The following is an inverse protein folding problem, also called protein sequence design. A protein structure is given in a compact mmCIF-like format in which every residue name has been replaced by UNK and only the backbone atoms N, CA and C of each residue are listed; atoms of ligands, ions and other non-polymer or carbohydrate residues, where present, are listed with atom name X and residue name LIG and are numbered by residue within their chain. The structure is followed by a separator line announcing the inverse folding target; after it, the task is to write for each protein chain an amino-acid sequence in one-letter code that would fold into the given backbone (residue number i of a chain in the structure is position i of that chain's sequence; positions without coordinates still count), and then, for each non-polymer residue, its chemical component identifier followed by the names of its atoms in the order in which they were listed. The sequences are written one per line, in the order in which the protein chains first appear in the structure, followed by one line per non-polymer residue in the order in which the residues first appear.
data_IF_773095029694
#
_entry.id   IF_773095029694
#
_cell.length_a   1.000
_cell.length_b   1.000
_cell.length_c   1.000
_cell.angle_alpha   90.00
_cell.angle_beta   90.00
_cell.angle_gamma   90.00
#
_symmetry.space_group_name_H-M   'P 1'
#
loop_
_entity.id
_entity.type
_entity.pdbx_description
1 polymer ?
#
# COMPACT_ATOMS: atom_id res chain seq x y z
N UNK A 1 -3.51 34.81 25.12
CA UNK A 1 -2.52 35.19 24.34
C UNK A 1 -1.72 36.21 23.69
N UNK A 2 -2.21 37.10 23.00
CA UNK A 2 -1.81 37.82 22.59
C UNK A 2 0.19 37.94 22.32
N UNK A 3 0.64 37.46 21.61
CA UNK A 3 2.35 36.75 20.78
C UNK A 3 2.77 38.95 21.36
N UNK A 4 3.65 38.63 21.51
CA UNK A 4 4.74 40.08 21.27
C UNK A 4 4.63 40.61 20.21
N UNK A 5 5.16 41.44 19.58
CA UNK A 5 4.89 42.14 18.74
C UNK A 5 5.99 42.17 17.86
N UNK A 6 7.11 41.85 18.61
CA UNK A 6 8.38 41.24 17.86
C UNK A 6 8.18 39.86 17.17
N UNK A 7 7.49 38.99 17.29
CA UNK A 7 7.68 37.55 17.38
C UNK A 7 6.03 37.43 16.54
N UNK A 8 5.11 38.70 16.53
CA UNK A 8 4.33 39.18 15.49
C UNK A 8 4.83 39.07 13.90
N UNK A 9 5.66 40.20 13.86
CA UNK A 9 6.61 40.75 12.67
C UNK A 9 7.31 39.05 11.94
N UNK A 10 8.21 38.42 13.13
CA UNK A 10 8.94 37.73 12.70
C UNK A 10 8.23 36.58 12.28
N UNK A 11 7.03 36.28 12.70
CA UNK A 11 5.78 35.07 12.06
C UNK A 11 5.46 35.27 10.63
N UNK A 12 4.66 36.56 10.38
CA UNK A 12 4.53 37.47 9.40
C UNK A 12 5.59 37.07 8.01
N UNK A 13 6.62 37.31 8.88
CA UNK A 13 7.93 37.38 7.20
C UNK A 13 7.99 36.13 7.04
N UNK A 14 7.95 34.96 8.30
CA UNK A 14 7.96 33.47 7.78
C UNK A 14 7.32 32.88 6.76
N UNK A 15 5.62 33.22 7.62
CA UNK A 15 4.64 32.98 6.34
C UNK A 15 4.75 33.23 5.01
N UNK A 16 5.02 34.58 4.86
CA UNK A 16 5.74 35.15 3.50
C UNK A 16 6.27 34.72 2.83
N UNK A 17 8.00 34.38 3.65
CA UNK A 17 8.79 33.61 2.55
C UNK A 17 8.15 32.30 2.70
N UNK A 18 7.33 30.86 3.16
CA UNK A 18 7.21 29.95 2.81
C UNK A 18 5.83 30.26 1.88
N UNK A 19 5.12 31.40 1.65
CA UNK A 19 4.37 31.36 0.53
C UNK A 19 5.06 31.54 -0.82
N UNK A 20 6.11 32.32 -1.23
CA UNK A 20 6.87 32.27 -2.02
C UNK A 20 6.83 30.67 -2.40
N UNK A 21 7.73 30.39 -1.76
CA UNK A 21 8.55 28.76 -2.33
C UNK A 21 7.60 27.81 -2.32
N UNK A 22 6.19 27.58 -1.80
CA UNK A 22 5.82 26.11 -1.95
C UNK A 22 5.06 26.06 -2.58
N UNK A 23 5.13 24.90 -3.68
CA UNK A 23 4.32 24.25 -4.96
C UNK A 23 3.43 23.75 -4.58
N UNK A 24 2.76 23.29 -2.70
CA UNK A 24 0.97 23.27 -2.98
C UNK A 24 0.58 24.33 -2.72
N UNK A 25 -0.71 23.95 -3.86
CA UNK A 25 -1.26 25.25 -3.62
C UNK A 25 -2.65 24.73 -2.60
N UNK A 26 -2.64 24.21 -1.85
CA UNK A 26 -3.77 23.79 -0.55
C UNK A 26 -2.82 24.82 0.68
N UNK A 27 -1.39 24.12 0.70
CA UNK A 27 -0.84 24.96 1.87
C UNK A 27 -0.14 26.64 1.29
N UNK A 28 -0.24 27.09 -0.14
CA UNK A 28 -0.55 28.38 -0.68
C UNK A 28 -1.15 29.31 -0.29
N UNK A 29 -2.80 28.41 -0.24
CA UNK A 29 -4.13 29.16 0.20
C UNK A 29 -4.52 29.46 1.79
N UNK A 30 -3.43 28.19 2.22
CA UNK A 30 -3.89 28.36 3.68
C UNK A 30 -2.89 29.47 4.40
N UNK A 31 -1.75 29.35 3.85
CA UNK A 31 -0.58 30.94 4.02
C UNK A 31 -1.46 31.86 3.82
N UNK A 32 -1.71 32.26 2.49
CA UNK A 32 -2.65 33.59 2.18
C UNK A 32 -3.70 34.16 3.12
N UNK A 33 -4.37 33.14 3.90
CA UNK A 33 -5.62 33.41 4.76
C UNK A 33 -4.82 33.59 6.21
N UNK A 34 -3.74 33.05 6.19
CA UNK A 34 -3.67 33.07 8.23
C UNK A 34 -2.97 34.84 7.53
N UNK A 35 -1.81 35.13 6.91
CA UNK A 35 -1.20 36.19 6.65
C UNK A 35 -2.16 37.41 6.83
N UNK A 36 -3.39 37.51 5.87
CA UNK A 36 -4.51 38.42 6.02
C UNK A 36 -5.13 38.42 7.32
N UNK A 37 -5.00 37.58 8.32
CA UNK A 37 -5.51 37.83 9.58
C UNK A 37 -4.39 38.23 10.15
N UNK A 38 -3.26 37.83 10.17
CA UNK A 38 -1.78 38.31 11.21
C UNK A 38 -1.54 39.79 10.74
N UNK A 39 -2.27 40.31 9.06
CA UNK A 39 -2.06 41.69 8.27
C UNK A 39 -3.46 42.40 9.44
N UNK A 40 -4.23 41.71 10.36
CA UNK A 40 -5.26 42.51 10.88
C UNK A 40 -7.06 42.02 10.15
N UNK A 41 -6.81 41.63 9.13
CA UNK A 41 -7.93 41.16 8.94
C UNK A 41 -8.87 40.53 9.84
N UNK A 42 -10.53 40.25 9.91
CA UNK A 42 -11.14 39.63 10.46
C UNK A 42 -11.05 38.33 10.11
N UNK A 43 -11.17 37.12 10.49
CA UNK A 43 -11.04 35.81 10.09
C UNK A 43 -12.67 35.44 9.38
N UNK A 44 -13.46 36.21 10.02
CA UNK A 44 -15.31 36.04 8.81
C UNK A 44 -14.93 36.23 8.57
N UNK A 45 -14.05 37.66 7.67
CA UNK A 45 -13.95 38.51 6.18
C UNK A 45 -13.00 37.67 5.43
N UNK A 46 -12.04 37.01 5.70
CA UNK A 46 -10.88 35.92 4.96
C UNK A 46 -11.94 34.62 4.85
N UNK A 47 -12.73 33.88 6.08
CA UNK A 47 -13.75 32.77 5.81
C UNK A 47 -14.58 33.42 4.47
N UNK A 48 -15.28 34.20 4.53
CA UNK A 48 -15.87 34.49 3.19
C UNK A 48 -14.99 34.42 2.00
N UNK A 49 -14.14 34.92 2.26
CA UNK A 49 -13.32 35.12 0.65
C UNK A 49 -12.55 34.61 -0.04
N UNK A 50 -12.02 33.48 0.87
CA UNK A 50 -11.78 31.97 0.95
C UNK A 50 -12.46 30.99 0.71
N UNK A 51 -14.28 30.88 0.89
CA UNK A 51 -15.01 30.05 0.28
C UNK A 51 -15.14 29.09 1.86
N UNK A 52 -14.34 29.05 2.56
CA UNK A 52 -14.39 28.34 3.78
C UNK A 52 -15.18 28.31 5.28
N UNK A 53 -15.42 27.34 5.91
CA UNK A 53 -16.16 28.37 7.39
C UNK A 53 -15.01 28.84 8.27
N UNK A 54 -15.64 29.76 9.05
CA UNK A 54 -14.80 30.75 10.11
C UNK A 54 -14.02 29.52 10.85
N UNK A 55 -14.66 28.71 11.49
CA UNK A 55 -14.09 27.62 12.29
C UNK A 55 -12.59 26.36 11.19
N UNK A 56 -12.95 27.12 10.28
CA UNK A 56 -11.75 26.45 9.65
C UNK A 56 -10.50 27.43 9.90
N UNK A 57 -10.86 28.94 9.50
CA UNK A 57 -9.83 29.41 9.53
C UNK A 57 -9.25 29.79 11.08
N UNK A 58 -10.05 29.56 12.19
CA UNK A 58 -9.58 29.78 13.29
C UNK A 58 -8.83 28.00 13.66
N UNK A 59 -9.37 27.08 12.85
CA UNK A 59 -8.36 25.84 12.71
C UNK A 59 -7.10 26.44 12.52
N UNK A 60 -6.82 26.56 11.53
CA UNK A 60 -5.55 27.04 11.12
C UNK A 60 -4.72 28.32 11.96
N UNK A 61 -5.18 29.21 12.31
CA UNK A 61 -4.76 29.87 13.31
C UNK A 61 -4.20 29.21 14.42
N UNK A 62 -5.06 28.34 15.32
CA UNK A 62 -4.10 27.26 16.31
C UNK A 62 -3.62 26.92 16.01
N UNK A 63 -3.39 26.04 15.12
CA UNK A 63 -2.33 25.40 14.50
C UNK A 63 -0.81 25.95 14.22
N UNK A 64 -1.14 27.51 13.97
CA UNK A 64 -0.23 28.31 13.61
C UNK A 64 0.58 28.75 14.57
N UNK A 65 -0.53 28.99 15.98
CA UNK A 65 0.06 29.69 16.86
C UNK A 65 0.63 29.07 18.16
N UNK A 66 -0.05 27.31 18.08
CA UNK A 66 0.97 26.61 18.67
C UNK A 66 1.89 26.07 18.19
N UNK A 67 2.25 26.31 16.99
CA UNK A 67 3.68 25.55 16.41
C UNK A 67 4.69 26.72 16.29
N UNK A 68 4.37 27.91 16.02
CA UNK A 68 5.05 29.60 16.22
C UNK A 68 5.73 28.78 14.37
N UNK A 69 5.34 28.15 13.47
CA UNK A 69 6.08 27.47 12.43
C UNK A 69 5.31 27.43 11.05
N UNK A 70 5.06 27.94 10.26
CA UNK A 70 4.46 28.45 9.10
C UNK A 70 4.14 26.66 8.83
N UNK A 71 5.15 26.07 8.41
CA UNK A 71 5.31 24.59 8.31
C UNK A 71 3.96 23.60 8.77
N UNK A 72 3.54 23.97 10.13
CA UNK A 72 2.22 23.69 10.69
C UNK A 72 0.74 23.71 9.88
N UNK A 73 0.80 24.11 9.21
CA UNK A 73 -0.46 24.62 8.12
C UNK A 73 -0.33 23.15 7.31
N UNK A 74 1.02 22.92 6.88
CA UNK A 74 0.42 21.82 5.82
C UNK A 74 0.02 20.58 6.08
N UNK A 75 -0.36 19.77 5.13
CA UNK A 75 -1.33 18.67 5.53
C UNK A 75 -0.45 17.76 5.86
N UNK A 76 -0.80 17.39 7.34
CA UNK A 76 0.54 15.54 8.06
C UNK A 76 -0.17 14.75 6.72
N UNK A 77 1.12 14.09 6.92
CA UNK A 77 0.90 12.48 6.40
C UNK A 77 -0.01 12.05 6.55
N UNK A 78 -0.90 12.07 6.10
CA UNK A 78 -2.28 10.95 7.08
C UNK A 78 -1.86 9.21 6.47
N UNK A 79 -1.44 8.93 7.70
CA UNK A 79 -1.90 7.40 7.79
C UNK A 79 -3.38 7.03 7.22
N UNK A 80 -3.16 6.41 6.37
CA UNK A 80 -4.58 6.21 5.45
C UNK A 80 -4.94 4.97 6.54
N UNK A 81 -5.95 4.16 6.16
CA UNK A 81 -6.86 2.91 6.85
C UNK A 81 -5.57 2.03 7.51
N UNK A 82 -5.81 2.07 8.81
CA UNK A 82 -4.68 1.64 9.12
C UNK A 82 -4.31 0.03 8.33
N UNK A 83 -3.01 -0.46 8.26
CA UNK A 83 -3.13 -1.78 7.13
C UNK A 83 -3.91 -2.85 8.07
N UNK A 84 -5.07 -3.90 7.73
CA UNK A 84 -5.57 -4.93 8.36
C UNK A 84 -4.86 -6.22 8.98
N UNK A 85 -3.60 -6.09 8.30
CA UNK A 85 -2.55 -7.07 8.82
C UNK A 85 -1.32 -6.02 9.66
N UNK A 86 -1.03 -5.58 10.78
CA UNK A 86 0.15 -5.51 11.53
C UNK A 86 1.66 -5.90 10.74
N UNK A 87 2.38 -5.03 11.34
CA UNK A 87 3.73 -5.38 10.96
C UNK A 87 4.66 -6.75 11.58
N UNK A 88 3.92 -7.01 12.50
CA UNK A 88 4.29 -8.33 13.45
C UNK A 88 3.43 -9.38 12.29
N UNK A 89 2.43 -9.13 12.06
CA UNK A 89 1.92 -10.52 11.21
C UNK A 89 2.43 -10.44 9.60
N UNK A 90 2.42 -9.30 9.28
CA UNK A 90 3.32 -9.18 7.98
C UNK A 90 4.33 -10.14 7.54
N UNK A 91 5.03 -10.06 8.93
CA UNK A 91 6.94 -10.63 9.03
C UNK A 91 6.27 -12.30 9.02
N UNK A 92 4.94 -12.43 10.23
CA UNK A 92 5.14 -13.78 10.05
C UNK A 92 4.88 -14.22 9.31
N UNK A 93 3.74 -13.88 8.30
CA UNK A 93 2.97 -14.31 6.40
C UNK A 93 4.39 -14.26 5.71
N UNK A 94 5.40 -13.63 5.90
CA UNK A 94 6.64 -14.00 4.97
C UNK A 94 7.29 -15.04 5.65
N UNK A 95 7.31 -15.32 6.32
CA UNK A 95 8.35 -16.42 7.25
C UNK A 95 7.50 -17.88 7.10
N UNK A 96 6.18 -17.64 7.16
CA UNK A 96 4.98 -18.76 6.10
C UNK A 96 5.29 -19.20 5.26
N UNK A 97 5.25 -18.38 4.16
CA UNK A 97 5.86 -18.30 2.78
C UNK A 97 6.90 -19.33 2.61
N UNK A 98 8.07 -18.96 3.16
CA UNK A 98 9.38 -19.40 3.32
C UNK A 98 9.42 -20.89 3.48
N UNK A 99 8.40 -21.34 4.13
CA UNK A 99 7.96 -22.80 4.72
C UNK A 99 7.24 -23.71 3.66
N UNK A 100 7.46 -25.13 4.22
CA UNK A 100 6.11 -25.94 3.60
C UNK A 100 4.96 -25.74 4.24
N UNK A 101 3.55 -25.88 4.31
CA UNK A 101 2.72 -26.03 4.73
C UNK A 101 2.38 -27.87 5.64
N UNK A 102 3.55 -28.57 4.96
CA UNK A 102 3.37 -29.85 5.72
C UNK A 102 4.06 -29.38 6.86
N UNK A 103 5.07 -28.47 7.26
CA UNK A 103 5.76 -28.14 8.37
C UNK A 103 4.81 -27.78 9.47
N UNK A 104 3.84 -27.77 9.32
CA UNK A 104 2.60 -27.16 10.28
C UNK A 104 1.89 -28.08 10.46
N UNK A 105 1.47 -29.17 9.59
CA UNK A 105 0.64 -30.50 9.84
C UNK A 105 -0.45 -29.97 8.58
N UNK A 106 -0.60 -29.60 7.55
CA UNK A 106 -1.40 -29.49 6.29
C UNK A 106 -1.21 -30.49 5.16
N UNK A 107 -1.76 -31.29 4.62
CA UNK A 107 -1.60 -32.15 3.63
C UNK A 107 -1.76 -31.65 2.44
N UNK A 108 -0.62 -30.48 2.15
CA UNK A 108 -0.99 -29.75 0.51
C UNK A 108 0.59 -29.20 0.37
N UNK A 109 0.21 -29.30 -0.53
CA UNK A 109 2.48 -29.05 -1.23
C UNK A 109 2.23 -27.69 -1.43
N UNK A 110 1.56 -26.74 -1.10
CA UNK A 110 1.62 -25.28 -1.03
C UNK A 110 0.49 -24.69 -0.19
N UNK A 111 1.00 -23.48 -0.05
CA UNK A 111 -0.19 -22.83 1.02
C UNK A 111 -1.32 -22.29 0.08
N UNK A 112 -2.35 -22.46 0.60
CA UNK A 112 -3.76 -22.11 0.42
C UNK A 112 -4.03 -20.34 0.74
N UNK A 113 -5.07 -19.45 0.92
CA UNK A 113 -5.67 -18.80 1.53
C UNK A 113 -6.22 -19.49 3.26
N UNK A 114 -6.91 -20.43 2.93
CA UNK A 114 -7.21 -20.88 4.35
C UNK A 114 -6.57 -21.46 4.96
N UNK A 115 -5.33 -22.37 4.30
CA UNK A 115 -4.31 -22.81 5.32
C UNK A 115 -3.52 -21.81 6.40
N UNK A 116 -3.04 -20.62 5.30
CA UNK A 116 -2.35 -19.47 5.99
C UNK A 116 -2.89 -18.35 6.63
N UNK A 117 -4.85 -18.71 6.93
CA UNK A 117 -5.18 -18.31 8.02
C UNK A 117 -5.41 -18.85 8.90
N UNK A 118 -5.93 -20.54 8.50
CA UNK A 118 -5.62 -21.34 9.91
C UNK A 118 -4.77 -21.30 10.92
N UNK A 119 -3.57 -21.30 10.26
CA UNK A 119 -1.64 -21.11 11.01
C UNK A 119 -1.92 -20.08 11.42
N UNK A 120 -1.93 -18.61 10.70
CA UNK A 120 -1.97 -17.57 11.15
C UNK A 120 -3.13 -17.39 12.86
N UNK A 121 -4.40 -17.79 12.92
CA UNK A 121 -5.44 -17.90 14.04
C UNK A 121 -4.57 -18.67 14.89
N UNK A 122 -4.00 -19.89 14.61
CA UNK A 122 -3.70 -20.85 16.03
C UNK A 122 -2.37 -20.16 16.43
N UNK A 123 -1.79 -18.91 15.89
CA UNK A 123 -0.73 -18.62 16.63
C UNK A 123 -1.07 -17.18 16.88
N UNK A 124 -2.20 -16.95 17.47
CA UNK A 124 -3.08 -16.11 18.18
C UNK A 124 -3.53 -14.38 17.41
N UNK A 125 -3.39 -14.54 15.85
CA UNK A 125 -3.70 -13.24 15.18
C UNK A 125 -5.46 -13.02 15.50
N UNK A 126 -5.35 -11.94 15.03
CA UNK A 126 -7.06 -11.69 14.88
C UNK A 126 -7.36 -12.58 13.58
N UNK A 127 -8.82 -12.74 13.31
CA UNK A 127 -9.17 -13.36 11.87
C UNK A 127 -9.26 -11.93 11.05
N UNK A 128 -8.38 -12.49 9.69
CA UNK A 128 -8.41 -11.71 8.38
C UNK A 128 -9.32 -12.28 7.44
N UNK A 129 -10.00 -11.51 6.44
CA UNK A 129 -10.64 -11.64 5.34
C UNK A 129 -9.83 -12.59 4.32
N UNK A 130 -10.42 -13.18 3.17
CA UNK A 130 -9.11 -14.01 2.70
C UNK A 130 -8.96 -12.93 1.92
N UNK A 131 -9.32 -12.12 1.44
CA UNK A 131 -9.30 -11.06 0.27
C UNK A 131 -8.49 -10.11 0.77
N UNK A 132 -7.68 -9.83 2.34
CA UNK A 132 -7.17 -9.07 3.07
C UNK A 132 -6.08 -9.61 3.08
N UNK A 133 -5.99 -11.23 3.13
CA UNK A 133 -4.71 -12.09 3.12
C UNK A 133 -3.90 -12.30 1.88
N UNK A 134 -4.79 -12.46 0.54
CA UNK A 134 -4.62 -12.61 -0.88
C UNK A 134 -3.30 -11.45 -1.27
N UNK A 135 -4.30 -9.97 -0.98
CA UNK A 135 -3.71 -8.61 -1.02
C UNK A 135 -2.27 -8.59 -0.24
N UNK A 136 -2.13 -9.15 1.06
CA UNK A 136 -0.97 -8.64 1.56
C UNK A 136 0.15 -9.86 1.15
N UNK A 137 -0.43 -10.60 0.34
CA UNK A 137 0.57 -12.48 -0.25
C UNK A 137 1.04 -11.40 -1.32
N UNK A 138 0.11 -10.93 -2.48
CA UNK A 138 0.25 -9.73 -3.54
C UNK A 138 1.66 -8.46 -3.12
N UNK A 139 0.94 -8.15 -2.25
CA UNK A 139 2.33 -6.80 -1.72
C UNK A 139 3.62 -7.87 -1.59
N UNK A 140 3.92 -8.83 -0.79
CA UNK A 140 5.11 -9.69 -0.46
C UNK A 140 5.50 -9.61 -1.88
N UNK A 141 5.46 -10.06 -3.04
CA UNK A 141 5.71 -10.29 -4.35
C UNK A 141 5.00 -11.73 -4.83
N UNK A 142 4.63 -12.08 -4.04
CA UNK A 142 3.73 -13.64 -4.21
C UNK A 142 2.84 -13.46 -5.23
N UNK A 143 3.00 -14.83 -5.84
CA UNK A 143 1.40 -14.88 -6.95
C UNK A 143 1.31 -16.36 -7.01
N UNK A 144 -0.40 -16.24 -6.99
CA UNK A 144 -0.77 -17.70 -6.68
C UNK A 144 -0.79 -18.47 -8.22
N UNK A 145 -0.61 -19.26 -8.13
CA UNK A 145 -0.34 -20.04 -8.70
C UNK A 145 -1.29 -21.60 -9.55
N UNK A 146 -1.94 -21.20 -10.11
CA UNK A 146 -3.05 -22.22 -10.87
C UNK A 146 -3.13 -23.35 -10.76
N UNK A 147 -3.52 -24.40 -10.11
CA UNK A 147 -3.12 -25.88 -10.22
C UNK A 147 -3.14 -26.40 -11.37
N UNK A 148 -2.54 -26.84 -12.58
CA UNK A 148 -2.78 -27.51 -13.82
C UNK A 148 -3.21 -29.11 -13.56
N UNK A 149 -4.43 -29.17 -14.03
CA UNK A 149 -5.33 -30.91 -14.09
C UNK A 149 -4.02 -31.28 -15.61
N UNK A 150 -3.51 -32.53 -14.96
CA UNK A 150 -2.84 -33.18 -16.28
C UNK A 150 -3.92 -34.60 -15.98
N UNK A 151 -4.50 -35.07 -17.15
CA UNK A 151 -4.92 -35.87 -17.47
C UNK A 151 -4.33 -37.32 -16.61
N UNK A 152 -4.80 -37.93 -15.78
CA UNK A 152 -4.47 -39.54 -15.73
C UNK A 152 -3.85 -39.97 -16.49
N UNK A 153 -2.95 -41.33 -16.50
CA UNK A 153 -1.97 -41.76 -17.53
C UNK A 153 -3.10 -42.54 -18.62
N UNK A 154 -3.75 -42.79 -19.46
CA UNK A 154 -4.55 -43.69 -19.85
C UNK A 154 -3.99 -45.03 -20.53
N UNK A 155 -4.49 -46.02 -20.19
CA UNK A 155 -3.43 -47.13 -20.12
C UNK A 155 -3.62 -47.76 -21.38
N UNK A 156 -5.12 -47.37 -22.67
CA UNK A 156 -5.14 -47.59 -23.59
C UNK A 156 -4.30 -46.78 -24.42
N UNK A 157 -3.70 -45.44 -24.10
CA UNK A 157 -2.58 -44.81 -25.02
C UNK A 157 -1.30 -45.23 -24.83
N UNK A 158 -0.73 -45.78 -23.74
CA UNK A 158 0.39 -46.66 -23.44
C UNK A 158 0.22 -47.85 -24.32
N UNK A 159 -0.40 -48.46 -24.19
CA UNK A 159 -0.35 -49.64 -25.32
C UNK A 159 -0.63 -49.54 -26.60
N UNK A 160 -1.60 -48.17 -27.20
CA UNK A 160 -0.92 -47.78 -28.35
C UNK A 160 0.17 -47.36 -29.15
N UNK A 161 0.90 -46.70 -28.12
CA UNK A 161 1.98 -46.12 -28.41
C UNK A 161 2.96 -47.23 -28.28
N UNK A 162 2.81 -47.96 -27.47
CA UNK A 162 3.81 -49.23 -27.07
C UNK A 162 3.36 -50.09 -28.86
N UNK A 163 2.25 -50.24 -28.59
CA UNK A 163 1.81 -50.99 -30.63
C UNK A 163 2.31 -50.60 -31.34
N UNK A 164 2.47 -48.95 -31.71
CA UNK A 164 2.99 -48.00 -32.64
C UNK A 164 4.86 -48.03 -32.47
N UNK A 165 4.80 -48.34 -31.27
CA UNK A 165 6.41 -48.39 -31.89
C UNK A 165 7.48 -49.75 -32.45
N UNK A 166 6.43 -50.88 -31.62
CA UNK A 166 6.87 -52.12 -32.26
C UNK A 166 6.14 -52.45 -33.60
N UNK A 167 4.76 -51.81 -34.15
CA UNK A 167 4.62 -52.10 -35.60
C UNK A 167 5.34 -50.96 -36.10
N UNK A 168 6.39 -50.79 -36.12
CA UNK A 168 7.34 -49.77 -36.94
C UNK A 168 7.26 -48.44 -37.42
N UNK A 169 5.94 -48.14 -37.46
CA UNK A 169 5.33 -46.79 -38.13
C UNK A 169 5.77 -45.40 -38.15
N UNK A 170 6.84 -45.19 -36.73
CA UNK A 170 7.28 -43.61 -37.21
C UNK A 170 8.68 -43.71 -37.60
N UNK A 171 8.98 -43.09 -38.95
CA UNK A 171 9.98 -42.63 -39.52
C UNK A 171 9.95 -41.50 -39.07
N UNK A 172 11.11 -40.44 -38.08
CA UNK A 172 11.48 -39.42 -38.18
C UNK A 172 12.11 -39.15 -39.21
N UNK A 173 12.07 -37.78 -39.92
CA UNK A 173 13.04 -37.38 -40.54
C UNK A 173 13.91 -36.59 -39.84
N UNK A 174 15.16 -36.78 -40.89
CA UNK A 174 15.90 -35.87 -41.38
C UNK A 174 16.86 -34.61 -40.20
N UNK A 175 17.95 -35.41 -39.66
CA UNK A 175 18.74 -34.37 -38.83
C UNK A 175 19.56 -34.32 -40.35
N UNK A 176 19.98 -33.16 -40.59
CA UNK A 176 20.64 -32.02 -41.90
C UNK A 176 21.57 -31.26 -40.66
N UNK A 177 22.98 -31.60 -40.31
CA UNK A 177 23.92 -30.74 -39.82
C UNK A 177 24.65 -29.50 -41.15
N UNK A 178 24.59 -28.56 -40.70
CA UNK A 178 25.30 -27.61 -41.93
C UNK A 178 26.42 -26.50 -40.76
N UNK A 179 27.67 -27.01 -40.69
CA UNK A 179 28.64 -26.27 -40.46
C UNK A 179 29.17 -25.58 -41.22
N UNK A 180 29.75 -24.54 -41.43
CA UNK A 180 30.32 -23.95 -43.02
C UNK A 180 29.75 -22.00 -42.98
#
# INVERSE_FOLDING_TARGET
MVPDRVKARALRERVRRMMRGTPDARLARRLVAVLQVLEGERPGRVATLMGVSRSTVHGWLRRLWRAQKPEALADRVRSGRPPLLQAAQRRRLQQLLARSPEDFGFFCTGWTVATLRAQLEAEGAPRVSDDTLREAVHRLGYRWKRPRYTLAPDPEREKKARSALDAGLLASPGARAVSG
#
